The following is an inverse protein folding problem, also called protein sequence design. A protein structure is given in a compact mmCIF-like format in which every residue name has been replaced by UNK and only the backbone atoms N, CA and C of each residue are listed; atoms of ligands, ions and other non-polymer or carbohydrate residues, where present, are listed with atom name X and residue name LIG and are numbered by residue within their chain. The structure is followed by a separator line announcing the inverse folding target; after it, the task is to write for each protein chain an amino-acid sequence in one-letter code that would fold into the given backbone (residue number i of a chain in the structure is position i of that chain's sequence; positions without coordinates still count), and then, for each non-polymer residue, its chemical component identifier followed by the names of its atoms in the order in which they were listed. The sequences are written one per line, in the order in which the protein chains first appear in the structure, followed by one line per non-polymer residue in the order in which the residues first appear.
data_IF_723553109587
#
_entry.id   IF_723553109587
#
_cell.length_a   1.000
_cell.length_b   1.000
_cell.length_c   1.000
_cell.angle_alpha   90.00
_cell.angle_beta   90.00
_cell.angle_gamma   90.00
#
_symmetry.space_group_name_H-M   'P 1'
#
loop_
_entity.id
_entity.type
_entity.pdbx_description
1 polymer ?
#
# COMPACT_ATOMS: atom_id res chain seq x y z
N UNK A 1 8.66 12.84 -8.96
CA UNK A 1 10.01 13.72 -8.20
C UNK A 1 10.93 12.55 -7.39
N UNK A 2 12.03 13.25 -6.85
CA UNK A 2 12.79 12.82 -5.88
C UNK A 2 12.58 12.95 -4.32
N UNK A 3 12.16 12.04 -3.03
CA UNK A 3 12.09 12.14 -1.91
C UNK A 3 13.64 11.87 -0.87
N UNK A 4 13.79 12.68 0.05
CA UNK A 4 14.94 12.15 0.89
C UNK A 4 14.12 10.69 1.82
N UNK A 5 14.91 10.03 2.05
CA UNK A 5 13.83 8.61 2.34
C UNK A 5 13.58 8.90 4.24
N UNK A 6 15.20 9.22 4.70
CA UNK A 6 15.27 9.86 5.94
C UNK A 6 14.35 10.62 6.52
N UNK A 7 13.84 11.54 5.59
CA UNK A 7 12.99 12.58 6.47
C UNK A 7 11.45 12.10 5.70
N UNK A 8 11.04 11.33 4.88
CA UNK A 8 9.98 10.88 4.30
C UNK A 8 10.01 9.81 6.30
N UNK A 9 10.65 8.94 6.52
CA UNK A 9 10.16 8.71 7.48
C UNK A 9 9.72 8.87 8.64
N UNK A 10 10.80 10.13 9.01
CA UNK A 10 10.45 10.69 10.15
C UNK A 10 9.03 11.72 9.87
N UNK A 11 8.72 12.39 8.90
CA UNK A 11 7.68 12.64 8.81
C UNK A 11 6.14 11.96 9.41
N UNK A 12 6.50 10.90 8.47
CA UNK A 12 4.94 9.59 8.82
C UNK A 12 5.52 8.95 9.77
N UNK A 13 6.43 8.07 10.24
CA UNK A 13 6.79 7.63 11.24
C UNK A 13 7.06 7.89 12.48
N UNK A 14 7.69 9.28 13.04
CA UNK A 14 8.66 9.55 14.01
C UNK A 14 7.46 10.72 14.76
N UNK A 15 5.72 11.19 14.62
CA UNK A 15 5.32 11.89 15.51
C UNK A 15 5.47 13.17 15.68
N UNK A 16 7.00 13.80 15.22
CA UNK A 16 7.18 14.81 15.76
C UNK A 16 6.33 15.93 15.87
N UNK A 17 6.22 16.95 16.61
CA UNK A 17 4.75 17.59 16.71
C UNK A 17 4.89 18.58 15.94
N UNK A 18 6.02 19.27 15.69
CA UNK A 18 5.87 20.39 14.31
C UNK A 18 5.75 20.00 12.72
N UNK A 19 5.11 18.55 12.55
CA UNK A 19 4.52 17.65 12.37
C UNK A 19 3.04 17.13 11.71
N UNK A 20 2.19 17.47 12.87
CA UNK A 20 1.35 17.27 13.35
C UNK A 20 0.50 18.42 12.16
N UNK A 21 -0.84 17.53 11.75
CA UNK A 21 -1.65 17.74 10.76
C UNK A 21 -0.80 18.07 9.01
N UNK A 22 0.32 18.63 9.00
CA UNK A 22 0.75 18.63 7.56
C UNK A 22 1.46 17.26 7.17
N UNK A 23 1.87 15.97 7.94
CA UNK A 23 1.69 15.07 7.71
C UNK A 23 0.40 14.06 6.87
N UNK A 24 -0.54 14.50 7.38
CA UNK A 24 -1.80 14.23 7.05
C UNK A 24 -1.97 15.11 5.63
N UNK A 25 -1.81 16.06 5.44
CA UNK A 25 -1.75 16.69 4.19
C UNK A 25 -1.11 16.51 3.00
N UNK A 26 0.23 15.98 3.48
CA UNK A 26 1.15 15.60 2.26
C UNK A 26 0.71 14.40 1.93
N UNK A 27 0.15 13.38 2.65
CA UNK A 27 -0.07 11.57 2.77
C UNK A 27 -1.54 11.96 1.63
N UNK A 28 -2.04 12.68 1.77
CA UNK A 28 -3.41 12.79 1.64
C UNK A 28 -2.85 13.79 -0.29
N UNK A 29 -1.79 13.88 -0.37
CA UNK A 29 -1.40 14.55 -1.78
C UNK A 29 -0.64 14.08 -2.77
N UNK A 30 0.43 12.43 -1.73
CA UNK A 30 1.14 12.28 -2.35
C UNK A 30 1.22 10.68 -1.93
N UNK A 31 0.50 10.71 -0.93
CA UNK A 31 0.67 8.60 -0.39
C UNK A 31 0.15 7.66 -1.06
N UNK A 32 -0.73 8.22 -2.03
CA UNK A 32 -0.96 6.79 -2.88
C UNK A 32 0.28 6.45 -3.68
N UNK A 33 0.50 7.60 -4.76
CA UNK A 33 1.66 7.55 -5.49
C UNK A 33 3.13 7.44 -5.15
N UNK A 34 3.13 7.41 -3.57
CA UNK A 34 4.79 7.17 -2.80
C UNK A 34 4.38 5.60 -2.71
N UNK A 35 3.26 5.40 -2.07
CA UNK A 35 2.73 3.73 -1.70
C UNK A 35 2.95 2.97 -3.43
N UNK A 36 2.69 3.18 -4.67
CA UNK A 36 2.57 2.43 -5.86
C UNK A 36 3.94 2.63 -6.12
N UNK A 37 4.73 4.09 -6.11
CA UNK A 37 6.46 3.74 -6.86
C UNK A 37 6.76 2.72 -5.23
N UNK A 38 6.60 3.00 -4.44
CA UNK A 38 7.72 1.58 -3.64
C UNK A 38 7.08 0.67 -4.12
N UNK A 39 5.62 -0.06 -4.17
CA UNK A 39 5.81 -1.16 -4.98
C UNK A 39 6.30 -1.86 -5.67
N UNK A 40 6.06 -0.98 -6.83
CA UNK A 40 7.09 -0.93 -8.09
C UNK A 40 8.76 -1.03 -8.36
N UNK A 41 9.44 -0.01 -7.38
CA UNK A 41 10.61 -0.46 -7.02
C UNK A 41 10.70 -1.95 -6.20
N UNK A 42 10.57 -2.26 -5.22
CA UNK A 42 10.71 -3.11 -4.87
C UNK A 42 10.35 -4.29 -5.59
N UNK A 43 9.04 -4.98 -6.22
CA UNK A 43 9.47 -6.30 -6.77
C UNK A 43 10.83 -5.85 -8.03
N UNK A 44 11.91 -6.75 -7.72
CA UNK A 44 12.71 -7.05 -9.14
C UNK A 44 12.83 -6.75 -10.12
N UNK A 45 13.44 -5.64 -11.01
CA UNK A 45 13.41 -6.12 -12.14
C UNK A 45 12.51 -6.90 -13.15
N UNK A 46 11.22 -6.31 -13.23
CA UNK A 46 10.62 -6.98 -14.38
C UNK A 46 10.69 -5.74 -15.33
N UNK A 47 11.15 -6.35 -16.73
CA UNK A 47 10.41 -5.74 -17.86
C UNK A 47 9.52 -5.98 -18.02
N UNK A 48 8.26 -5.30 -17.62
CA UNK A 48 6.76 -5.15 -17.42
C UNK A 48 6.04 -5.26 -16.11
N UNK A 49 6.72 -4.76 -15.03
CA UNK A 49 6.23 -4.31 -14.12
C UNK A 49 5.27 -3.56 -14.30
N UNK A 50 3.85 -3.04 -15.12
CA UNK A 50 3.23 -2.35 -15.33
C UNK A 50 1.81 -2.00 -14.51
N UNK A 51 1.90 -0.11 -13.89
CA UNK A 51 1.28 -0.19 -13.12
C UNK A 51 -0.02 0.58 -13.97
N UNK A 52 -1.14 0.11 -13.76
CA UNK A 52 -2.84 0.61 -14.34
C UNK A 52 -3.86 1.32 -13.28
N UNK A 53 -4.10 2.31 -13.54
CA UNK A 53 -5.28 2.55 -13.14
C UNK A 53 -6.73 2.11 -14.26
N UNK A 54 -7.16 1.02 -13.93
CA UNK A 54 -8.51 0.44 -14.23
C UNK A 54 -9.55 0.78 -13.76
N UNK A 55 -10.53 1.82 -14.46
CA UNK A 55 -11.85 1.80 -13.97
C UNK A 55 -12.21 0.60 -13.68
N UNK A 56 -12.61 -0.12 -12.58
CA UNK A 56 -12.59 -0.96 -12.20
C UNK A 56 -14.09 -0.92 -11.56
N UNK A 57 -15.39 -1.11 -12.55
CA UNK A 57 -16.56 -1.36 -11.99
C UNK A 57 -16.68 -1.96 -10.79
N UNK A 58 -16.68 -1.83 -9.61
CA UNK A 58 -17.53 -2.82 -7.97
C UNK A 58 -18.89 -3.12 -8.92
N UNK A 59 -18.74 -4.51 -8.48
CA UNK A 59 -20.15 -5.16 -9.19
C UNK A 59 -21.21 -4.66 -10.35
N UNK A 60 -22.14 -5.31 -10.42
CA UNK A 60 -23.07 -5.21 -11.69
C UNK A 60 -23.17 -3.70 -12.38
N UNK A 61 -22.79 -3.42 -13.49
CA UNK A 61 -23.45 -1.73 -13.85
C UNK A 61 -22.78 -0.77 -13.38
N UNK A 62 -21.38 -0.76 -12.70
CA UNK A 62 -20.75 0.80 -12.70
C UNK A 62 -21.05 1.10 -11.40
N UNK A 63 -21.52 0.68 -10.45
CA UNK A 63 -22.20 0.74 -8.76
C UNK A 63 -21.08 -0.49 -7.75
N UNK A 64 -20.10 -0.30 -7.52
CA UNK A 64 -19.66 -0.71 -6.25
C UNK A 64 -18.11 -0.23 -6.26
N UNK A 65 -17.44 -0.37 -4.83
CA UNK A 65 -16.27 -0.39 -4.03
C UNK A 65 -15.03 -0.41 -5.46
N UNK A 66 -14.50 0.46 -5.77
CA UNK A 66 -13.42 0.24 -6.74
C UNK A 66 -11.85 0.22 -5.97
N UNK A 67 -10.84 -0.02 -6.64
CA UNK A 67 -9.47 -0.52 -5.98
C UNK A 67 -9.13 0.55 -6.58
N UNK A 68 -8.10 0.88 -5.69
CA UNK A 68 -6.85 2.00 -5.98
C UNK A 68 -5.93 1.99 -7.23
N UNK A 69 -5.39 0.19 -6.84
CA UNK A 69 -4.48 0.32 -8.33
C UNK A 69 -4.54 -1.21 -8.88
N UNK A 70 -3.55 -1.56 -9.97
CA UNK A 70 -3.26 -2.69 -10.57
C UNK A 70 -1.88 -2.70 -10.88
N UNK A 71 -1.26 -3.65 -10.77
CA UNK A 71 0.26 -4.06 -10.67
C UNK A 71 0.00 -5.50 -11.89
N UNK A 72 0.92 -5.10 -13.19
CA UNK A 72 1.02 -6.65 -13.75
C UNK A 72 2.74 -6.93 -13.64
N UNK A 73 2.93 -8.43 -12.88
CA UNK A 73 3.81 -8.62 -13.00
C UNK A 73 3.96 -9.72 -14.00
N UNK A 74 4.70 -9.67 -15.06
CA UNK A 74 5.20 -10.36 -16.35
C UNK A 74 5.58 -11.38 -16.34
N UNK A 75 6.29 -11.64 -15.49
CA UNK A 75 7.41 -12.91 -15.08
C UNK A 75 6.87 -13.73 -14.46
N UNK A 76 5.93 -13.61 -13.34
CA UNK A 76 5.22 -14.46 -12.98
C UNK A 76 3.53 -14.75 -13.48
N UNK A 77 3.34 -14.22 -14.55
CA UNK A 77 1.67 -13.58 -15.03
C UNK A 77 1.00 -13.25 -13.97
N UNK A 78 1.15 -12.44 -13.28
CA UNK A 78 0.12 -12.35 -12.19
C UNK A 78 -0.15 -10.70 -12.21
N UNK A 79 -1.62 -10.58 -12.16
CA UNK A 79 -2.33 -9.47 -11.80
C UNK A 79 -2.58 -9.00 -10.85
N UNK A 80 -1.69 -8.13 -9.61
CA UNK A 80 -2.47 -7.90 -8.82
C UNK A 80 -3.54 -6.63 -8.58
N UNK A 81 -4.52 -6.94 -7.87
CA UNK A 81 -5.32 -6.04 -7.57
C UNK A 81 -5.25 -5.39 -6.44
N UNK A 82 -4.74 -4.00 -6.17
CA UNK A 82 -4.49 -3.16 -5.07
C UNK A 82 -5.34 -2.36 -4.64
N UNK A 83 -5.60 -2.75 -3.00
CA UNK A 83 -6.03 -1.67 -2.06
C UNK A 83 -4.72 -0.89 -1.50
N UNK A 84 -4.82 0.38 -1.28
CA UNK A 84 -3.82 1.21 -0.69
C UNK A 84 -3.87 1.85 0.88
N UNK A 85 -3.54 1.60 1.14
CA UNK A 85 -3.79 2.39 3.08
C UNK A 85 -2.66 3.19 3.26
N UNK A 86 -2.80 4.78 3.08
CA UNK A 86 -1.63 5.31 3.86
C UNK A 86 -1.39 5.83 4.98
N UNK A 87 -2.40 4.65 5.68
CA UNK A 87 -2.15 5.34 7.08
C UNK A 87 -0.75 5.16 7.84
N UNK A 88 -0.35 6.66 8.61
CA UNK A 88 0.84 6.55 8.99
C UNK A 88 1.07 6.52 10.22
N UNK A 89 1.71 6.45 11.22
CA UNK A 89 1.95 6.95 12.92
C UNK A 89 1.09 8.05 12.80
N UNK A 90 0.57 8.98 11.93
CA UNK A 90 -0.11 10.01 12.38
C UNK A 90 -1.91 9.79 12.08
N UNK A 91 -1.92 8.55 11.63
CA UNK A 91 -3.42 7.52 11.96
C UNK A 91 -4.14 7.27 13.48
N UNK A 92 -5.32 7.59 13.88
CA UNK A 92 -6.25 7.28 15.42
C UNK A 92 -5.22 6.19 15.76
N UNK A 93 -5.07 5.33 14.96
CA UNK A 93 -4.47 4.19 15.43
C UNK A 93 -3.05 3.80 15.07
N UNK A 94 -2.47 5.08 14.97
CA UNK A 94 -1.06 4.70 14.67
C UNK A 94 0.02 4.65 15.61
N UNK A 95 1.21 4.37 15.59
CA UNK A 95 2.24 3.97 16.78
C UNK A 95 3.89 5.09 15.67
N UNK A 96 4.42 5.51 16.84
CA UNK A 96 5.45 5.63 15.96
C UNK A 96 6.34 4.66 16.32
N UNK A 97 7.90 4.85 15.52
CA UNK A 97 8.41 4.09 15.27
C UNK A 97 9.84 4.95 15.05
N UNK A 98 10.61 4.87 15.66
CA UNK A 98 11.85 6.12 14.97
C UNK A 98 13.01 5.06 13.98
N UNK A 99 13.86 5.80 13.29
CA UNK A 99 14.07 5.32 12.14
C UNK A 99 15.15 4.70 12.59
N UNK A 100 16.41 5.12 13.39
CA UNK A 100 17.36 4.04 13.96
C UNK A 100 16.54 3.27 15.12
N UNK A 101 14.91 2.79 15.11
CA UNK A 101 14.40 1.82 15.83
C UNK A 101 15.07 0.41 15.80
N UNK A 102 15.49 -0.06 16.92
CA UNK A 102 15.91 -1.60 16.89
C UNK A 102 15.41 -2.53 16.20
N UNK A 103 15.64 -3.60 15.64
CA UNK A 103 14.80 -4.75 15.42
C UNK A 103 13.74 -5.10 15.90
N UNK A 104 14.05 -5.32 17.23
CA UNK A 104 13.20 -5.58 18.66
C UNK A 104 12.14 -4.76 18.69
N UNK A 105 12.26 -3.42 18.80
CA UNK A 105 11.24 -1.82 18.73
C UNK A 105 9.94 -2.34 17.41
N UNK A 106 11.41 -2.27 16.44
CA UNK A 106 10.11 -2.72 14.98
C UNK A 106 9.84 -3.71 15.13
N UNK A 107 10.08 -4.89 15.21
CA UNK A 107 9.57 -6.23 15.43
C UNK A 107 7.40 -5.90 16.13
N UNK A 108 7.83 -5.58 17.76
CA UNK A 108 6.85 -4.62 18.51
C UNK A 108 5.81 -4.17 17.94
N UNK A 109 6.43 -2.91 17.26
CA UNK A 109 5.40 -2.45 16.23
C UNK A 109 4.96 -2.90 15.48
N UNK A 110 5.06 -3.59 14.66
CA UNK A 110 5.00 -4.45 13.74
C UNK A 110 3.87 -5.50 14.17
N UNK A 111 3.70 -6.25 15.22
CA UNK A 111 2.96 -7.23 16.16
C UNK A 111 1.83 -6.52 16.28
N UNK A 112 2.15 -4.71 16.65
CA UNK A 112 1.09 -4.53 17.06
C UNK A 112 -0.80 -4.25 15.78
N UNK A 113 0.50 -3.95 14.54
CA UNK A 113 -0.25 -3.27 13.31
C UNK A 113 -1.10 -4.75 12.75
N UNK A 114 -0.23 -5.43 12.56
CA UNK A 114 -0.65 -7.32 12.78
C UNK A 114 -2.23 -7.64 13.70
N UNK A 115 -1.79 -7.66 14.82
CA UNK A 115 -2.88 -8.12 15.48
C UNK A 115 -3.90 -6.99 16.01
N UNK A 116 -3.92 -5.96 16.28
CA UNK A 116 -4.76 -5.07 16.15
C UNK A 116 -5.20 -4.00 15.23
N UNK A 117 -4.76 -3.01 14.67
CA UNK A 117 -5.80 -2.38 13.40
C UNK A 117 -6.04 -3.50 12.02
N UNK A 118 -5.06 -4.37 11.35
CA UNK A 118 -5.24 -5.06 10.50
C UNK A 118 -5.96 -6.29 10.66
N UNK A 119 -6.02 -6.80 11.75
CA UNK A 119 -6.66 -7.52 12.17
C UNK A 119 -8.51 -7.37 12.88
N UNK A 120 -8.63 -6.14 12.84
CA UNK A 120 -9.83 -5.47 13.05
C UNK A 120 -10.35 -5.07 11.27
N UNK A 121 -9.69 -4.76 10.75
CA UNK A 121 -10.12 -4.49 9.30
C UNK A 121 -10.84 -5.65 8.46
N UNK A 122 -10.08 -6.54 9.13
CA UNK A 122 -10.62 -7.99 8.68
C UNK A 122 -11.76 -9.03 9.13
N UNK A 123 -11.81 -8.82 10.53
CA UNK A 123 -12.94 -9.65 11.44
C UNK A 123 -14.12 -8.67 11.74
N UNK A 124 -14.73 -7.60 10.48
CA UNK A 124 -15.77 -7.04 10.17
C UNK A 124 -16.59 -8.10 10.13
N UNK A 125 -18.49 -7.72 10.47
CA UNK A 125 -19.70 -8.36 10.39
C UNK A 125 -19.91 -9.16 8.85
N UNK A 126 -18.74 -9.56 7.89
CA UNK A 126 -18.83 -9.68 6.58
C UNK A 126 -19.72 -9.04 5.62
N UNK A 127 -19.09 -7.96 5.63
CA UNK A 127 -19.54 -6.08 4.91
C UNK A 127 -18.06 -6.37 3.83
N UNK A 128 -18.19 -6.17 2.83
CA UNK A 128 -17.37 -6.11 1.81
C UNK A 128 -16.99 -4.95 1.15
N UNK A 129 -16.45 -4.00 2.78
CA UNK A 129 -15.91 -2.77 2.55
C UNK A 129 -14.73 -2.60 3.03
N UNK A 130 -14.32 -1.47 2.61
CA UNK A 130 -13.25 -0.58 3.42
C UNK A 130 -11.83 -1.27 2.70
N UNK A 131 -10.63 -2.36 3.64
CA UNK A 131 -9.72 -2.91 3.44
C UNK A 131 -10.23 -4.03 2.60
N UNK A 132 -10.92 -4.88 3.31
CA UNK A 132 -11.58 -6.14 2.98
C UNK A 132 -12.30 -6.62 1.53
N UNK A 133 -12.36 -5.16 0.58
CA UNK A 133 -12.75 -5.04 -0.72
C UNK A 133 -12.13 -5.75 -1.65
N UNK A 134 -10.63 -5.59 -1.12
CA UNK A 134 -9.20 -6.25 -2.04
C UNK A 134 -9.70 -7.71 -2.57
N UNK A 135 -10.17 -8.24 -1.43
CA UNK A 135 -10.32 -9.87 -1.80
C UNK A 135 -11.46 -10.08 -2.21
N UNK A 136 -11.96 -9.02 -2.93
CA UNK A 136 -13.24 -9.15 -4.17
C UNK A 136 -12.59 -9.24 -5.31
N UNK A 137 -12.44 -10.28 -5.94
CA UNK A 137 -12.32 -10.48 -7.35
C UNK A 137 -12.94 -9.56 -8.45
N UNK A 138 -12.26 -8.58 -8.88
CA UNK A 138 -12.93 -7.17 -9.36
C UNK A 138 -13.05 -7.74 -11.31
N UNK A 139 -14.13 -7.15 -11.50
CA UNK A 139 -14.40 -7.32 -13.17
C UNK A 139 -13.36 -6.42 -13.95
N UNK A 140 -12.77 -7.06 -14.67
CA UNK A 140 -11.93 -5.87 -16.27
C UNK A 140 -12.97 -5.63 -17.52
N UNK A 141 -13.49 -4.52 -17.21
CA UNK A 141 -14.08 -5.00 -18.71
C UNK A 141 -13.94 -4.72 -19.83
N UNK A 142 -12.36 -4.13 -19.93
CA UNK A 142 -11.62 -3.86 -21.37
C UNK A 142 -10.44 -4.67 -20.69
N UNK A 143 -10.15 -5.94 -20.41
CA UNK A 143 -9.44 -6.35 -20.23
C UNK A 143 -8.59 -7.15 -21.75
N UNK A 144 -7.40 -5.98 -22.27
CA UNK A 144 -6.42 -6.06 -22.77
C UNK A 144 -6.10 -7.64 -22.87
N UNK A 145 -5.99 -8.37 -24.39
CA UNK A 145 -5.42 -9.53 -24.57
C UNK A 145 -4.14 -10.15 -23.86
N UNK A 146 -3.05 -9.20 -23.70
CA UNK A 146 -2.33 -9.08 -22.92
C UNK A 146 -2.64 -9.89 -21.56
N UNK A 147 -3.42 -9.59 -20.54
CA UNK A 147 -3.48 -9.77 -19.88
C UNK A 147 -4.64 -10.79 -19.11
N UNK A 148 -5.16 -11.28 -20.27
CA UNK A 148 -6.47 -12.71 -20.44
C UNK A 148 -6.24 -13.70 -19.41
N UNK A 149 -4.95 -14.11 -19.61
CA UNK A 149 -4.10 -15.32 -19.32
C UNK A 149 -3.59 -14.99 -17.64
N UNK A 150 -3.84 -13.64 -17.12
CA UNK A 150 -2.76 -13.58 -15.61
C UNK A 150 -3.88 -13.80 -14.44
N UNK A 151 -3.15 -14.50 -13.81
CA UNK A 151 -3.62 -14.98 -12.29
C UNK A 151 -3.67 -13.77 -11.47
N UNK A 152 -4.95 -13.40 -11.67
CA UNK A 152 -5.42 -12.19 -10.46
C UNK A 152 -5.41 -12.54 -8.59
N UNK A 153 -4.56 -11.86 -8.15
CA UNK A 153 -4.13 -12.03 -7.05
C UNK A 153 -4.33 -10.76 -5.79
N UNK A 154 -4.80 -10.74 -4.59
CA UNK A 154 -5.21 -9.34 -3.90
C UNK A 154 -3.39 -8.81 -3.45
N UNK A 155 -3.73 -7.73 -3.68
CA UNK A 155 -2.51 -6.74 -2.90
C UNK A 155 -2.82 -5.72 -2.07
N UNK A 156 -2.63 -5.91 -0.73
CA UNK A 156 -2.57 -4.56 0.00
C UNK A 156 -1.30 -4.05 0.18
N UNK A 157 -1.00 -2.36 -0.01
CA UNK A 157 0.31 -1.48 0.59
C UNK A 157 -0.29 -1.38 1.70
N UNK A 158 0.41 -1.15 2.68
CA UNK A 158 0.54 0.16 3.96
C UNK A 158 1.44 0.78 4.07
N UNK A 159 1.12 1.55 4.28
CA UNK A 159 2.60 2.53 4.93
C UNK A 159 3.12 2.01 6.24
N UNK A 160 2.32 1.76 6.96
CA UNK A 160 2.44 1.50 8.46
C UNK A 160 3.76 -0.30 8.69
N UNK A 161 4.85 -0.02 9.16
CA UNK A 161 6.15 -0.75 9.59
C UNK A 161 5.22 -2.47 9.84
N UNK A 162 4.75 -3.36 8.64
CA UNK A 162 4.11 -4.67 9.34
C UNK A 162 4.76 -5.69 8.02
N UNK A 163 5.02 -6.48 9.16
CA UNK A 163 5.03 -8.00 8.79
C UNK A 163 5.20 -9.47 9.66
N UNK A 164 4.42 -10.23 8.71
CA UNK A 164 4.77 -11.52 9.77
C UNK A 164 6.21 -12.19 9.98
N UNK A 165 6.51 -11.90 8.82
CA UNK A 165 7.92 -12.51 8.62
C UNK A 165 8.90 -12.11 9.79
N UNK A 166 9.93 -12.88 10.37
CA UNK A 166 10.54 -13.07 11.45
C UNK A 166 12.11 -11.65 10.94
N UNK A 167 12.68 -11.81 9.84
CA UNK A 167 13.02 -10.82 9.23
C UNK A 167 12.18 -8.83 9.21
N UNK A 168 10.95 -9.41 8.97
CA UNK A 168 10.56 -7.79 8.39
C UNK A 168 10.60 -8.00 7.62
N UNK A 169 10.44 -8.49 6.47
CA UNK A 169 10.12 -8.57 5.01
C UNK A 169 9.18 -7.41 4.72
N UNK A 170 9.63 -6.90 3.53
CA UNK A 170 8.21 -5.56 3.08
C UNK A 170 7.01 -6.19 2.63
N UNK A 171 7.38 -7.50 2.19
CA UNK A 171 6.64 -7.85 1.40
C UNK A 171 6.68 -9.74 1.72
N UNK A 172 5.29 -10.01 1.49
CA UNK A 172 4.69 -11.18 2.13
C UNK A 172 3.35 -11.66 1.73
N UNK A 173 3.12 -12.70 2.27
CA UNK A 173 1.62 -13.59 1.63
C UNK A 173 0.91 -13.92 3.23
N UNK A 174 -0.08 -14.01 3.06
CA UNK A 174 -1.11 -14.28 4.20
C UNK A 174 -2.23 -15.20 3.53
N UNK A 175 -2.44 -16.36 4.34
CA UNK A 175 -3.80 -17.26 3.72
C UNK A 175 -4.94 -16.46 4.25
N UNK A 176 -5.87 -16.24 3.44
CA UNK A 176 -7.07 -15.81 3.28
C UNK A 176 -7.61 -16.25 4.80
N UNK A 177 -7.94 -17.81 4.86
CA UNK A 177 -8.58 -18.56 5.71
C UNK A 177 -8.35 -17.80 7.09
N UNK A 178 -7.06 -17.69 7.34
CA UNK A 178 -6.36 -16.51 8.57
C UNK A 178 -7.07 -15.51 9.21
N UNK A 179 -7.40 -14.83 7.84
CA UNK A 179 -8.50 -13.23 8.18
C UNK A 179 -9.49 -13.27 8.59
N UNK A 180 -10.33 -14.46 9.41
CA UNK A 180 -11.31 -14.89 9.89
C UNK A 180 -12.57 -13.80 9.16
N UNK A 181 -12.47 -13.79 7.97
CA UNK A 181 -13.25 -12.60 6.86
C UNK A 181 -14.51 -13.34 7.08
N UNK A 182 -15.56 -12.03 7.32
CA UNK A 182 -17.37 -12.53 7.54
C UNK A 182 -17.66 -13.04 5.80
N UNK A 183 -17.26 -13.32 4.67
CA UNK A 183 -17.15 -13.81 3.68
C UNK A 183 -16.71 -14.71 2.72
N UNK A 184 -17.43 -15.53 1.68
CA UNK A 184 -16.44 -16.26 0.73
C UNK A 184 -15.91 -15.33 0.08
N UNK A 185 -14.02 -15.56 0.01
CA UNK A 185 -13.26 -14.96 -1.10
C UNK A 185 -13.23 -16.36 -1.96
N UNK A 186 -12.50 -15.85 -3.24
CA UNK A 186 -12.48 -16.06 -4.51
C UNK A 186 -10.85 -16.36 -4.23
N UNK A 187 -10.34 -15.54 -3.39
CA UNK A 187 -8.78 -16.26 -3.67
C UNK A 187 -8.01 -16.52 -1.87
N UNK A 188 -7.26 -16.93 -2.47
CA UNK A 188 -6.40 -18.20 -1.15
C UNK A 188 -5.44 -17.34 -0.40
N UNK A 189 -4.79 -16.44 -1.36
CA UNK A 189 -3.84 -15.75 -0.73
C UNK A 189 -3.86 -14.29 -0.67
N UNK A 190 -3.75 -13.55 -0.03
CA UNK A 190 -3.53 -12.19 0.31
C UNK A 190 -1.88 -11.96 0.60
N UNK A 191 -1.35 -10.94 -0.41
CA UNK A 191 -0.01 -10.29 -0.45
C UNK A 191 -0.03 -8.87 0.33
N UNK A 192 0.40 -8.88 1.02
CA UNK A 192 0.69 -7.66 1.82
C UNK A 192 1.96 -6.69 1.42
N UNK A 193 2.22 -5.32 1.27
CA UNK A 193 3.34 -4.98 1.04
C UNK A 193 3.50 -3.44 1.95
N UNK A 194 4.96 -3.54 2.72
CA UNK A 194 5.11 -2.31 3.41
C UNK A 194 5.97 -1.18 3.22
N UNK A 195 4.85 -0.03 2.64
CA UNK A 195 6.50 0.74 2.73
C UNK A 195 7.49 1.15 3.16
N UNK A 196 6.97 1.28 4.83
CA UNK A 196 7.68 2.25 6.05
C UNK A 196 9.05 0.71 6.12
N UNK A 197 8.78 -0.57 5.96
CA UNK A 197 9.53 -1.71 5.87
C UNK A 197 10.82 -1.48 4.77
N UNK A 198 10.10 -1.06 3.77
CA UNK A 198 10.77 -1.14 2.44
C UNK A 198 11.52 0.11 2.37
N UNK A 199 11.52 1.25 2.99
CA UNK A 199 11.96 2.30 2.84
C UNK A 199 13.20 2.82 3.84
N UNK A 200 12.81 1.54 5.39
CA UNK A 200 13.83 1.21 6.24
C UNK A 200 14.85 0.97 5.53
N UNK A 201 14.84 -0.28 4.88
CA UNK A 201 15.54 -1.48 3.80
C UNK A 201 16.47 -0.48 3.24
N UNK A 202 15.91 0.56 2.35
CA UNK A 202 16.92 1.01 1.46
C UNK A 202 17.87 2.27 2.57
N UNK A 203 17.23 2.55 3.38
CA UNK A 203 18.17 3.65 4.06
C UNK A 203 19.22 2.87 4.86
N UNK A 204 19.28 1.98 5.65
CA UNK A 204 20.05 0.92 5.91
C UNK A 204 21.12 0.51 4.79
N UNK A 205 20.38 0.34 3.58
CA UNK A 205 21.71 0.02 2.43
C UNK A 205 22.12 1.30 1.80
N UNK A 206 22.28 2.71 2.51
CA UNK A 206 22.88 3.57 2.03
C UNK A 206 22.15 4.22 1.32
N UNK A 207 20.91 4.29 0.48
CA UNK A 207 19.71 4.55 -0.46
C UNK A 207 19.38 6.10 0.58
N UNK A 208 20.03 7.22 -0.53
CA UNK A 208 19.23 8.40 0.26
C UNK A 208 17.81 8.87 0.02
N UNK A 209 17.97 8.76 -1.59
CA UNK A 209 16.84 9.51 -2.10
C UNK A 209 16.18 8.02 -2.50
N UNK A 210 14.74 8.26 -2.29
CA UNK A 210 13.45 7.40 -3.11
C UNK A 210 13.08 7.83 -4.66
N UNK A 211 13.15 7.74 -5.82
CA UNK A 211 12.18 8.58 -7.23
C UNK A 211 10.69 7.76 -7.32
N UNK A 212 9.81 8.94 -7.15
CA UNK A 212 8.25 8.18 -7.15
C UNK A 212 7.74 8.75 -8.63
N UNK A 213 7.30 8.23 -9.06
CA UNK A 213 6.29 8.55 -10.37
C UNK A 213 4.93 8.80 -10.68
N UNK A 214 4.62 10.27 -10.94
CA UNK A 214 4.13 10.89 -10.43
C UNK A 214 3.50 11.91 -11.19
N UNK A 215 2.62 11.26 -11.89
CA UNK A 215 1.35 11.48 -12.99
C UNK A 215 0.13 12.64 -11.96
N UNK A 216 -0.23 12.43 -11.17
CA UNK A 216 -1.42 13.12 -10.53
C UNK A 216 -0.89 13.96 -9.67
N UNK A 217 0.47 14.16 -8.78
CA UNK A 217 0.70 14.59 -7.72
C UNK A 217 1.13 16.41 -8.65
N UNK A 218 1.73 16.33 -9.84
CA UNK A 218 2.04 17.11 -10.17
C UNK A 218 0.90 18.19 -10.76
N UNK A 219 -0.33 17.34 -11.24
CA UNK A 219 -1.46 17.91 -11.26
C UNK A 219 -1.90 18.23 -10.10
N UNK A 220 -2.09 17.94 -9.41
CA UNK A 220 -2.31 18.33 -7.79
C UNK A 220 -1.41 19.76 -7.59
N UNK A 221 -0.50 19.74 -7.46
CA UNK A 221 0.27 21.14 -7.36
C UNK A 221 -0.28 22.03 -8.06
N UNK A 222 0.05 21.58 -9.36
CA UNK A 222 -0.69 23.18 -10.16
C UNK A 222 -1.89 23.48 -9.91
N UNK A 223 -2.99 22.83 -9.56
CA UNK A 223 -4.82 22.62 -9.17
C UNK A 223 -4.26 23.56 -8.20
N UNK A 224 -3.90 22.96 -7.17
CA UNK A 224 -3.73 23.85 -5.83
C UNK A 224 -2.91 25.12 -5.91
N UNK A 225 -1.98 25.35 -6.94
CA UNK A 225 -1.53 26.62 -7.05
C UNK A 225 -2.51 27.66 -7.56
N UNK A 226 -3.33 27.36 -8.41
CA UNK A 226 -4.44 27.66 -9.29
C UNK A 226 -5.51 28.39 -8.41
N UNK A 227 -5.36 27.81 -7.14
CA UNK A 227 -6.51 28.27 -6.30
C UNK A 227 -5.77 29.25 -5.27
N UNK A 228 -4.56 29.58 -5.20
CA UNK A 228 -3.54 30.38 -4.16
C UNK A 228 -3.66 31.90 -5.60
N UNK A 229 -4.21 32.59 -4.76
CA UNK A 229 -3.84 33.99 -6.37
C UNK A 229 -1.92 34.01 -5.92
#
# INVERSE_FOLDING_TARGET
MKINIKKCLELFDERHLEHRGHANSIIAMLGEDLAASAFKAYIPSVIGCEERKFQAEGFKNGSGPQLDRWFYNGHKNILYQCEIKSWSAWATTGRELKIDASLKEARKISDYYWQKPIAVEFRGKGKKDKTSKVLVKMQMKNRNNKYKNATIEPLLIFWWPVSKEKNLSPFFSVDVSDLKIGFKSQFKKLHIFSVSLYLRKLDKSGEKWFTVKEPDFDQRIVILKGLLG
#
